data_IF_732738822656
#
_entry.id   IF_732738822656
#
_cell.length_a   1.000
_cell.length_b   1.000
_cell.length_c   1.000
_cell.angle_alpha   90.00
_cell.angle_beta   90.00
_cell.angle_gamma   90.00
#
_symmetry.space_group_name_H-M   'P 1'
#
loop_
_entity.id
_entity.type
_entity.pdbx_description
1 polymer ?
#
# COMPACT_ATOMS: atom_id res chain seq x y z
N UNK A 1 -3.71 -11.23 2.95
CA UNK A 1 -3.31 -11.69 4.31
C UNK A 1 -4.74 -12.60 4.74
N UNK A 2 -4.06 -13.51 5.69
CA UNK A 2 -5.26 -14.71 5.91
C UNK A 2 -5.21 -14.67 7.80
N UNK A 3 -6.36 -14.42 8.15
CA UNK A 3 -6.50 -15.10 9.49
C UNK A 3 -6.87 -15.68 9.93
N UNK A 4 -6.47 -16.57 11.33
CA UNK A 4 -6.21 -17.91 11.99
C UNK A 4 -7.64 -18.27 11.59
N UNK A 5 -8.81 -18.22 11.54
CA UNK A 5 -10.23 -18.98 11.05
C UNK A 5 -10.58 -19.37 9.48
N UNK A 6 -9.45 -19.21 8.74
CA UNK A 6 -9.45 -19.49 7.62
C UNK A 6 -9.89 -17.55 6.55
N UNK A 7 -10.16 -16.48 7.13
CA UNK A 7 -10.64 -15.73 6.14
C UNK A 7 -9.33 -14.73 5.64
N UNK A 8 -9.79 -14.34 3.93
CA UNK A 8 -8.63 -13.83 3.42
C UNK A 8 -8.98 -12.07 3.06
N UNK A 9 -8.45 -11.34 3.34
CA UNK A 9 -8.72 -9.98 3.20
C UNK A 9 -7.36 -9.27 2.11
N UNK A 10 -7.56 -8.57 1.74
CA UNK A 10 -6.17 -7.99 0.39
C UNK A 10 -5.04 -7.27 0.87
N UNK A 11 -5.08 -6.93 2.27
CA UNK A 11 -3.43 -6.23 2.89
C UNK A 11 -4.47 -6.33 4.30
N UNK A 12 -3.28 -6.53 5.32
CA UNK A 12 -3.22 -6.67 6.73
C UNK A 12 -3.93 -5.29 7.37
N UNK A 13 -3.59 -3.85 6.57
CA UNK A 13 -4.24 -2.93 7.23
C UNK A 13 -5.88 -2.56 6.54
N UNK A 14 -6.63 -3.81 5.85
CA UNK A 14 -7.57 -3.77 5.44
C UNK A 14 -9.01 -4.93 5.62
N UNK A 15 -8.33 -5.54 6.75
CA UNK A 15 -9.10 -6.26 7.60
C UNK A 15 -10.30 -5.99 8.33
N UNK A 16 -11.49 -5.76 7.54
CA UNK A 16 -13.13 -5.13 7.39
C UNK A 16 -13.80 -5.88 6.44
N UNK A 17 -14.97 -6.34 7.08
CA UNK A 17 -15.41 -7.29 6.60
C UNK A 17 -16.46 -6.98 5.53
N UNK A 18 -16.44 -5.64 4.98
CA UNK A 18 -16.53 -5.26 3.69
C UNK A 18 -15.51 -5.75 2.70
N UNK A 19 -13.85 -5.88 2.84
CA UNK A 19 -13.13 -6.14 2.30
C UNK A 19 -12.44 -7.49 2.21
N UNK A 20 -13.81 -8.75 2.87
CA UNK A 20 -13.72 -9.82 2.95
C UNK A 20 -13.21 -10.44 1.50
N UNK A 21 -12.60 -11.35 1.11
CA UNK A 21 -12.41 -11.79 -0.01
C UNK A 21 -13.31 -13.15 -0.60
N UNK A 22 -13.25 -13.95 1.20
CA UNK A 22 -13.69 -15.17 1.26
C UNK A 22 -12.51 -16.17 2.32
N UNK A 23 -12.71 -16.92 2.55
CA UNK A 23 -12.04 -18.19 3.19
C UNK A 23 -11.39 -19.20 2.58
N UNK A 24 -9.79 -19.39 2.96
CA UNK A 24 -9.03 -20.66 2.10
C UNK A 24 -9.76 -22.02 2.13
N UNK A 25 -11.02 -21.93 2.97
CA UNK A 25 -11.24 -23.47 3.44
C UNK A 25 -12.20 -23.91 2.21
N UNK A 26 -13.11 -23.06 2.05
CA UNK A 26 -14.09 -23.00 1.34
C UNK A 26 -14.20 -22.25 -0.20
N UNK A 27 -13.49 -21.54 -0.52
CA UNK A 27 -13.67 -20.78 -2.04
C UNK A 27 -12.48 -20.87 -2.58
N UNK A 28 -12.26 -21.14 -3.40
CA UNK A 28 -11.23 -21.12 -4.34
C UNK A 28 -10.25 -18.91 -4.37
N UNK A 29 -9.20 -19.52 -4.69
CA UNK A 29 -8.06 -18.27 -4.77
C UNK A 29 -8.48 -17.66 -6.16
N UNK A 30 -9.08 -18.34 -7.18
CA UNK A 30 -9.40 -17.65 -8.32
C UNK A 30 -10.96 -16.83 -8.30
N UNK A 31 -11.66 -16.99 -7.12
CA UNK A 31 -12.82 -16.77 -6.72
C UNK A 31 -12.46 -15.41 -6.05
N UNK A 32 -11.76 -15.57 -5.05
CA UNK A 32 -11.66 -14.55 -4.12
C UNK A 32 -10.72 -13.64 -5.25
N UNK A 33 -9.75 -13.80 -6.26
CA UNK A 33 -8.77 -12.66 -6.80
C UNK A 33 -10.16 -11.98 -7.89
N UNK A 34 -11.27 -12.33 -8.52
CA UNK A 34 -12.52 -12.27 -9.06
C UNK A 34 -13.52 -11.18 -8.39
N UNK A 35 -13.51 -11.29 -7.18
CA UNK A 35 -14.79 -11.06 -6.37
C UNK A 35 -15.13 -9.21 -6.34
N UNK A 36 -15.73 -9.21 -5.81
CA UNK A 36 -16.65 -7.89 -5.85
C UNK A 36 -15.92 -6.73 -3.98
N UNK A 37 -15.42 -7.73 -3.56
CA UNK A 37 -14.89 -7.27 -2.43
C UNK A 37 -13.11 -6.54 -2.44
N UNK A 38 -12.81 -7.73 -3.18
CA UNK A 38 -10.90 -7.20 -4.20
C UNK A 38 -11.55 -6.03 -4.64
N UNK A 39 -12.45 -5.99 -6.15
CA UNK A 39 -12.59 -4.57 -6.79
C UNK A 39 -12.80 -3.55 -6.33
N UNK A 40 -13.32 -3.64 -4.75
CA UNK A 40 -14.17 -2.58 -3.98
C UNK A 40 -12.68 -2.03 -3.25
N UNK A 41 -11.71 -2.78 -3.24
CA UNK A 41 -10.68 -2.68 -2.33
C UNK A 41 -9.37 -2.05 -3.16
N UNK A 42 -9.44 -1.84 -4.65
CA UNK A 42 -8.37 -1.99 -5.94
C UNK A 42 -9.05 -0.47 -6.02
N UNK A 43 -10.46 0.06 -5.91
CA UNK A 43 -11.19 1.06 -6.49
C UNK A 43 -10.66 2.50 -5.38
N UNK A 44 -10.36 1.86 -3.97
CA UNK A 44 -10.66 2.28 -2.87
C UNK A 44 -9.24 3.70 -3.07
N UNK A 45 -10.34 4.81 -3.14
CA UNK A 45 -9.49 5.90 -3.31
C UNK A 45 -7.65 6.19 -2.73
N UNK A 46 -6.86 6.88 -3.33
CA UNK A 46 -5.68 6.93 -2.78
C UNK A 46 -5.75 8.22 -2.50
N UNK A 47 -5.80 9.05 -1.61
CA UNK A 47 -5.26 10.15 -0.81
C UNK A 47 -3.85 10.72 -1.84
N UNK A 48 -3.42 11.61 -2.23
CA UNK A 48 -1.97 12.31 -2.75
C UNK A 48 -1.80 13.94 -2.06
N UNK A 49 -0.55 14.02 -1.70
CA UNK A 49 -0.28 15.17 -1.74
C UNK A 49 -0.20 15.91 -2.94
N UNK A 50 -0.15 17.21 -3.15
CA UNK A 50 -0.11 18.06 -4.27
C UNK A 50 1.46 17.72 -4.81
N UNK A 51 2.67 17.67 -3.55
CA UNK A 51 4.35 17.39 -3.85
C UNK A 51 4.22 15.91 -4.74
N UNK A 52 2.96 14.94 -4.83
CA UNK A 52 3.06 13.65 -5.88
C UNK A 52 3.33 13.86 -6.49
N UNK A 53 3.13 14.75 -7.35
CA UNK A 53 3.40 14.84 -9.03
C UNK A 53 4.14 15.24 -9.59
N UNK A 54 5.35 15.71 -8.84
CA UNK A 54 6.47 16.07 -9.11
C UNK A 54 7.74 15.60 -8.39
N UNK A 55 7.21 14.15 -7.47
CA UNK A 55 8.15 14.03 -6.44
C UNK A 55 9.41 12.96 -7.05
N UNK A 56 10.23 12.81 -6.59
CA UNK A 56 11.11 12.50 -7.62
C UNK A 56 11.44 10.63 -7.56
N UNK A 57 10.43 10.44 -5.66
CA UNK A 57 10.59 8.91 -5.09
C UNK A 57 8.89 8.51 -5.87
N UNK A 58 8.05 8.97 -6.50
CA UNK A 58 6.77 8.98 -6.91
C UNK A 58 7.48 7.12 -7.54
N UNK A 59 7.90 6.51 -8.61
CA UNK A 59 8.03 5.72 -8.95
C UNK A 59 8.16 4.29 -7.96
N UNK A 60 8.95 4.55 -6.86
CA UNK A 60 9.19 3.78 -5.07
C UNK A 60 7.79 3.97 -4.57
N UNK A 61 7.66 4.94 -4.14
CA UNK A 61 6.89 5.18 -3.06
C UNK A 61 5.03 4.63 -3.67
N UNK A 62 5.09 5.06 -5.16
CA UNK A 62 3.33 4.71 -5.54
C UNK A 62 2.24 5.65 -4.42
N UNK A 63 2.24 6.57 -3.86
CA UNK A 63 1.95 7.13 -3.45
C UNK A 63 1.65 6.41 -1.83
N UNK A 64 2.65 5.87 -1.43
CA UNK A 64 2.15 5.15 -0.31
C UNK A 64 0.96 4.08 -0.01
N UNK A 65 0.50 3.26 1.33
CA UNK A 65 -0.33 2.75 1.80
C UNK A 65 -1.81 3.52 1.48
N UNK A 66 -3.04 3.53 1.24
CA UNK A 66 -4.09 3.88 1.18
C UNK A 66 -4.49 4.56 2.58
N UNK A 67 -4.52 3.87 3.13
CA UNK A 67 -5.07 4.09 4.41
C UNK A 67 -4.37 4.97 5.67
N UNK A 68 -2.66 4.54 5.70
CA UNK A 68 -1.60 4.80 6.15
C UNK A 68 -1.18 6.36 5.62
N UNK A 69 -1.26 7.13 4.61
CA UNK A 69 -0.36 8.00 3.75
C UNK A 69 -1.27 9.19 4.51
N UNK A 70 -1.95 9.27 5.34
CA UNK A 70 -2.18 10.19 6.39
C UNK A 70 -1.77 10.47 7.36
N UNK A 71 -0.75 9.86 7.65
CA UNK A 71 0.11 9.44 9.03
C UNK A 71 1.29 10.46 8.53
N UNK A 72 1.47 10.58 7.23
CA UNK A 72 3.17 11.00 7.25
C UNK A 72 3.30 12.48 5.51
N UNK A 73 1.73 12.60 5.80
CA UNK A 73 1.45 13.63 4.80
C UNK A 73 0.03 14.60 4.66
N UNK A 74 0.40 15.65 4.84
CA UNK A 74 -1.03 16.27 4.20
C UNK A 74 -0.80 17.46 2.85
N UNK A 75 -2.09 18.35 2.64
CA UNK A 75 -2.29 18.84 1.17
C UNK A 75 -0.81 18.95 0.85
N UNK A 76 -0.24 19.54 1.20
CA UNK A 76 1.25 20.40 0.31
C UNK A 76 2.39 20.03 1.36
N UNK A 77 2.56 18.51 2.23
CA UNK A 77 3.71 18.31 2.59
C UNK A 77 4.20 17.06 3.24
N UNK A 78 4.75 16.20 2.73
CA UNK A 78 5.47 14.86 2.79
C UNK A 78 6.24 14.47 3.42
N UNK A 79 5.90 13.99 4.52
CA UNK A 79 7.36 13.68 5.41
C UNK A 79 8.15 12.39 5.35
N UNK A 80 7.31 11.70 3.97
CA UNK A 80 8.13 10.42 3.58
C UNK A 80 9.22 10.95 2.81
N UNK A 81 8.83 12.10 1.66
CA UNK A 81 9.71 12.36 0.74
C UNK A 81 11.20 12.66 1.63
N UNK A 82 10.29 13.71 2.51
CA UNK A 82 11.92 14.05 3.58
C UNK A 82 12.58 13.23 4.31
N UNK A 83 12.28 12.39 4.56
CA UNK A 83 12.67 10.83 4.57
C UNK A 83 13.73 10.58 3.44
N UNK A 84 12.87 9.99 2.53
CA UNK A 84 13.38 9.80 1.05
C UNK A 84 14.85 10.54 0.57
N UNK A 85 14.51 11.48 0.78
CA UNK A 85 15.87 13.00 0.15
C UNK A 85 16.85 12.61 1.29
N UNK A 86 16.34 12.62 2.41
CA UNK A 86 17.77 12.51 3.38
C UNK A 86 18.38 10.58 3.47
N UNK A 87 17.61 10.08 3.07
CA UNK A 87 17.93 8.71 3.41
C UNK A 87 18.70 8.21 1.98
N UNK A 88 18.29 8.65 0.77
CA UNK A 88 18.39 8.05 -0.20
C UNK A 88 20.05 8.20 -0.88
N UNK A 89 21.16 9.17 -0.74
CA UNK A 89 22.03 8.95 -0.67
C UNK A 89 23.22 7.54 0.01
N UNK A 90 22.59 7.68 1.09
CA UNK A 90 22.99 6.47 1.79
C UNK A 90 22.48 5.12 1.42
N UNK A 91 21.30 4.96 1.19
CA UNK A 91 20.76 3.56 0.47
C UNK A 91 21.13 3.21 -0.85
N UNK A 92 21.72 3.90 -1.92
CA UNK A 92 22.26 3.93 -2.87
C UNK A 92 23.70 3.56 -2.77
N UNK A 93 24.23 4.08 -1.54
CA UNK A 93 26.00 3.80 -2.05
C UNK A 93 26.42 2.25 -1.10
N UNK A 94 24.96 1.68 -0.20
CA UNK A 94 24.41 0.40 0.07
C UNK A 94 24.26 -0.16 -1.02
N UNK A 95 23.50 -0.29 -1.58
CA UNK A 95 22.97 -0.82 -2.53
C UNK A 95 24.50 -1.32 -4.18
N UNK A 96 25.16 -0.32 -4.28
CA UNK A 96 25.70 -0.58 -4.91
C UNK A 96 27.14 -1.16 -4.36
N UNK A 97 27.25 -1.33 -2.75
CA UNK A 97 28.32 -2.16 -2.42
C UNK A 97 27.60 -3.60 -2.23
N UNK A 98 26.66 -3.85 -2.22
CA UNK A 98 25.93 -4.90 -2.58
C UNK A 98 25.77 -6.03 -4.07
N UNK A 99 26.34 -5.20 -4.96
CA UNK A 99 26.22 -5.35 -6.28
C UNK A 99 27.48 -6.32 -6.44
#
# INVERSE_FOLDING_TARGET
>A
MVEGNGDVYPCDFYVLDRFRLGNIRTDSLEDMATCDALRAFLDEPRRACSMCATCPFERICHKNCKRLNTCYYREDYCGYRDFLEYAAPDMISIARMLR
#
